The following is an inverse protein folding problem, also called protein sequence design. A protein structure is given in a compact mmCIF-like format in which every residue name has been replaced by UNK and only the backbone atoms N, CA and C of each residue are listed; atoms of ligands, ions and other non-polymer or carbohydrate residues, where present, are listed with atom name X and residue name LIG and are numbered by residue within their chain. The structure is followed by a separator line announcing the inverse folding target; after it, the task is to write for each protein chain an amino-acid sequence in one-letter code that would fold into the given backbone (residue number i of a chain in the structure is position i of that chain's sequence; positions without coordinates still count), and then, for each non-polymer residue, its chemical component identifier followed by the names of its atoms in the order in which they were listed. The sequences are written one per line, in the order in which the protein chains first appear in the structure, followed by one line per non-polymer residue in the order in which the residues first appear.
data_IF_168503616320
#
_entry.id   IF_168503616320
#
_cell.length_a   1.000
_cell.length_b   1.000
_cell.length_c   1.000
_cell.angle_alpha   90.00
_cell.angle_beta   90.00
_cell.angle_gamma   90.00
#
_symmetry.space_group_name_H-M   'P 1'
#
loop_
_entity.id
_entity.type
_entity.pdbx_description
1 polymer ?
#
# COMPACT_ATOMS: atom_id res chain seq x y z
N UNK A 1 2.65 -24.37 -6.21
CA UNK A 1 1.14 -24.77 -6.18
C UNK A 1 0.38 -24.09 -6.74
N UNK A 2 -0.24 -24.57 -7.36
CA UNK A 2 -1.64 -23.96 -8.29
C UNK A 2 -3.24 -23.84 -7.18
N UNK A 3 -4.04 -23.04 -7.25
CA UNK A 3 -5.33 -22.74 -5.79
C UNK A 3 -6.21 -22.27 -6.75
N UNK A 4 -7.43 -22.75 -6.54
CA UNK A 4 -8.62 -21.51 -7.02
C UNK A 4 -8.90 -21.02 -6.00
N UNK A 5 -8.93 -19.51 -6.28
CA UNK A 5 -9.60 -18.81 -4.81
C UNK A 5 -11.21 -18.48 -5.80
N UNK A 6 -11.80 -19.42 -5.09
CA UNK A 6 -13.38 -19.02 -6.35
C UNK A 6 -13.20 -19.43 -7.56
N UNK A 7 -13.70 -18.92 -8.17
CA UNK A 7 -13.44 -19.11 -9.77
C UNK A 7 -11.74 -18.79 -10.44
N UNK A 8 -11.17 -17.88 -9.60
CA UNK A 8 -9.67 -17.18 -9.72
C UNK A 8 -8.33 -18.12 -9.31
N UNK A 9 -7.68 -18.25 -10.58
CA UNK A 9 -6.62 -19.45 -10.37
C UNK A 9 -4.88 -18.55 -10.03
N UNK A 10 -4.72 -19.35 -8.69
CA UNK A 10 -3.64 -18.54 -8.65
C UNK A 10 -2.17 -19.30 -8.07
N UNK A 11 -1.37 -19.38 -8.72
CA UNK A 11 -0.29 -19.83 -8.73
C UNK A 11 0.32 -19.07 -7.48
N UNK A 12 0.71 -20.04 -5.99
CA UNK A 12 1.70 -19.71 -5.16
C UNK A 12 2.57 -20.37 -5.39
N UNK A 13 3.56 -19.42 -5.07
CA UNK A 13 5.36 -19.57 -4.98
C UNK A 13 5.94 -19.33 -3.83
N UNK A 14 6.12 -20.31 -3.17
CA UNK A 14 7.01 -20.63 -1.63
C UNK A 14 8.32 -20.98 -1.83
N UNK A 15 8.81 -21.10 -2.64
CA UNK A 15 10.54 -21.55 -2.76
C UNK A 15 10.95 -19.84 -3.20
N UNK A 16 12.34 -20.05 -2.81
CA UNK A 16 13.38 -18.97 -3.08
C UNK A 16 13.39 -18.75 -4.34
N UNK A 17 14.25 -19.94 -5.33
CA UNK A 17 14.50 -20.34 -6.28
C UNK A 17 12.94 -19.97 -7.45
N UNK A 18 11.97 -20.40 -7.37
CA UNK A 18 10.77 -20.27 -8.32
C UNK A 18 10.54 -18.50 -7.96
N UNK A 19 10.68 -18.06 -6.90
CA UNK A 19 10.67 -16.51 -6.45
C UNK A 19 11.26 -15.60 -7.15
N UNK A 20 12.89 -16.21 -7.07
CA UNK A 20 13.70 -15.51 -8.30
C UNK A 20 13.21 -15.28 -9.65
N UNK A 21 13.09 -16.47 -9.99
CA UNK A 21 12.37 -16.23 -11.03
C UNK A 21 11.50 -15.62 -11.76
N UNK A 22 10.29 -15.35 -10.82
CA UNK A 22 9.27 -14.51 -10.91
C UNK A 22 9.71 -13.22 -10.93
N UNK A 23 10.15 -12.82 -10.17
CA UNK A 23 10.66 -11.50 -9.58
C UNK A 23 11.46 -10.63 -10.71
N UNK A 24 12.57 -11.57 -10.84
CA UNK A 24 14.00 -10.96 -11.47
C UNK A 24 13.98 -11.18 -13.10
N UNK A 25 13.23 -12.72 -13.22
CA UNK A 25 13.99 -12.79 -14.37
C UNK A 25 12.94 -12.90 -15.68
N UNK A 26 11.42 -13.01 -14.77
CA UNK A 26 10.38 -12.44 -15.62
C UNK A 26 9.55 -11.53 -14.99
N UNK A 27 10.52 -10.22 -14.67
CA UNK A 27 9.18 -9.24 -13.31
C UNK A 27 8.24 -8.93 -14.38
N UNK A 28 8.70 -8.30 -15.88
CA UNK A 28 7.87 -7.37 -16.48
C UNK A 28 6.36 -8.20 -16.91
N UNK A 29 6.34 -9.90 -17.27
CA UNK A 29 4.93 -10.66 -17.07
C UNK A 29 4.21 -10.91 -16.08
N UNK A 30 4.90 -10.87 -14.50
CA UNK A 30 4.30 -10.97 -13.41
C UNK A 30 4.47 -9.44 -12.69
N UNK A 31 4.61 -8.16 -13.13
CA UNK A 31 4.33 -7.16 -12.94
C UNK A 31 2.87 -6.83 -12.63
N UNK A 32 2.11 -7.41 -13.39
CA UNK A 32 0.44 -6.57 -13.78
C UNK A 32 0.16 -7.13 -11.93
N UNK A 33 -0.79 -6.17 -11.41
CA UNK A 33 -1.48 -6.44 -10.57
C UNK A 33 -2.78 -7.04 -10.83
N UNK A 34 -3.31 -7.81 -9.85
CA UNK A 34 -4.56 -7.74 -10.43
C UNK A 34 -5.62 -6.90 -9.82
N UNK A 35 -6.68 -6.97 -10.55
CA UNK A 35 -7.98 -5.36 -10.23
C UNK A 35 -9.02 -6.22 -9.18
N UNK A 36 -8.71 -5.72 -8.14
CA UNK A 36 -9.46 -5.69 -6.59
C UNK A 36 -10.67 -4.95 -6.47
N UNK A 37 -11.42 -5.04 -5.57
CA UNK A 37 -12.87 -3.96 -5.08
C UNK A 37 -11.76 -2.84 -4.27
N UNK A 38 -11.13 -3.52 -3.46
CA UNK A 38 -10.30 -2.67 -2.29
C UNK A 38 -9.27 -1.89 -3.10
N UNK A 39 -8.46 -2.08 -4.14
CA UNK A 39 -7.60 -1.61 -4.90
C UNK A 39 -7.97 -0.73 -5.83
N UNK A 40 -10.15 -0.70 -6.15
CA UNK A 40 -10.70 0.74 -6.73
C UNK A 40 -10.63 1.36 -5.56
N UNK A 41 -11.20 1.23 -4.57
CA UNK A 41 -11.67 1.87 -3.06
C UNK A 41 -10.27 2.88 -2.94
N UNK A 42 -9.09 2.09 -2.73
CA UNK A 42 -7.73 2.98 -2.31
C UNK A 42 -7.11 3.08 -3.44
N UNK A 43 -7.08 3.43 -4.32
CA UNK A 43 -6.32 3.52 -5.81
C UNK A 43 -7.64 4.53 -6.44
N UNK A 44 -8.19 5.24 -6.50
CA UNK A 44 -9.03 5.87 -7.06
C UNK A 44 -9.02 5.13 -8.27
N UNK A 45 -9.60 4.21 -8.68
CA UNK A 45 -9.77 3.69 -10.09
C UNK A 45 -8.06 3.50 -10.26
N UNK A 46 -7.61 2.53 -9.69
CA UNK A 46 -5.76 1.90 -10.11
C UNK A 46 -5.05 2.86 -10.02
N UNK A 47 -5.16 4.64 -9.82
CA UNK A 47 -3.98 5.38 -10.09
C UNK A 47 -2.93 5.65 -9.53
N UNK A 48 -2.70 4.81 -8.57
CA UNK A 48 -1.51 5.01 -8.05
C UNK A 48 -0.12 4.07 -8.01
N UNK A 49 1.41 3.89 -7.44
CA UNK A 49 2.10 3.13 -7.80
C UNK A 49 2.06 1.60 -7.10
N UNK A 50 1.20 1.05 -6.56
CA UNK A 50 1.28 0.23 -5.36
C UNK A 50 0.41 -0.76 -6.82
N UNK A 51 -0.44 -0.50 -6.90
CA UNK A 51 -1.58 -1.28 -7.28
C UNK A 51 -2.10 -0.74 -8.67
N UNK A 52 -1.55 -0.02 -9.49
CA UNK A 52 -1.91 0.06 -10.71
C UNK A 52 -1.20 -0.50 -11.64
N UNK A 53 -2.15 -1.02 -12.97
CA UNK A 53 -1.15 -1.68 -14.13
C UNK A 53 0.10 -1.10 -13.92
N UNK A 54 1.31 -2.35 -14.73
CA UNK A 54 2.33 -2.13 -15.21
C UNK A 54 2.43 -0.94 -16.91
N UNK A 55 3.23 -0.17 -16.58
CA UNK A 55 3.13 1.20 -17.58
C UNK A 55 2.54 2.64 -17.21
N UNK A 56 2.31 2.51 -15.38
CA UNK A 56 1.95 3.70 -14.93
C UNK A 56 3.00 4.21 -14.22
N UNK A 57 2.79 5.44 -13.63
CA UNK A 57 3.93 6.15 -12.92
C UNK A 57 5.30 6.07 -11.96
N UNK A 58 5.98 4.95 -13.20
CA UNK A 58 7.11 4.55 -13.00
C UNK A 58 8.58 5.16 -12.16
N UNK A 59 8.31 6.97 -12.93
CA UNK A 59 9.24 7.60 -12.25
C UNK A 59 9.55 8.45 -11.20
N UNK A 60 8.90 8.14 -9.80
CA UNK A 60 8.79 8.59 -8.64
C UNK A 60 10.11 8.90 -8.18
N UNK A 61 10.66 7.62 -7.58
CA UNK A 61 11.62 7.99 -7.30
C UNK A 61 13.47 8.00 -8.36
N UNK A 62 13.17 8.14 -9.37
CA UNK A 62 14.25 9.21 -10.35
C UNK A 62 15.53 9.21 -9.26
N UNK A 63 16.57 9.04 -9.81
CA UNK A 63 18.20 9.27 -9.13
C UNK A 63 17.92 11.03 -9.15
N UNK A 64 17.22 11.55 -10.22
CA UNK A 64 17.48 13.23 -9.74
C UNK A 64 16.43 13.92 -8.60
N UNK A 65 15.40 12.66 -8.83
CA UNK A 65 14.42 13.20 -7.82
C UNK A 65 14.66 13.33 -6.27
N UNK A 66 15.48 11.58 -6.47
CA UNK A 66 15.88 10.93 -5.20
C UNK A 66 17.23 12.24 -4.76
N UNK A 67 17.95 12.68 -5.56
CA UNK A 67 18.96 13.44 -5.29
C UNK A 67 18.62 15.02 -4.80
N UNK A 68 17.02 15.40 -5.18
CA UNK A 68 17.04 16.87 -4.84
C UNK A 68 16.66 16.55 -3.22
N UNK A 69 15.85 14.86 -3.13
CA UNK A 69 15.39 15.17 -1.83
C UNK A 69 16.48 14.84 -0.86
N UNK A 70 17.98 15.23 -1.16
CA UNK A 70 18.71 14.81 0.16
C UNK A 70 19.33 15.33 0.84
N UNK A 71 19.10 17.09 0.64
CA UNK A 71 19.48 18.12 1.69
C UNK A 71 18.10 17.96 2.34
N UNK A 72 16.90 17.29 2.73
CA UNK A 72 16.11 17.38 3.33
C UNK A 72 15.95 16.01 4.31
N UNK A 73 16.68 15.02 3.77
CA UNK A 73 16.99 13.49 4.28
C UNK A 73 17.71 13.33 5.07
N UNK A 74 18.76 14.06 5.91
CA UNK A 74 19.53 14.00 6.68
C UNK A 74 19.19 14.67 7.90
N UNK A 75 18.35 16.11 8.25
CA UNK A 75 17.93 16.10 8.88
C UNK A 75 16.42 15.58 9.55
N UNK A 76 15.77 15.17 8.94
CA UNK A 76 14.60 14.57 8.82
C UNK A 76 15.08 13.34 9.50
N UNK A 77 15.98 12.16 8.95
CA UNK A 77 16.49 10.86 9.53
C UNK A 77 16.89 11.23 11.03
N UNK A 78 17.66 12.38 11.58
CA UNK A 78 17.75 12.31 12.89
C UNK A 78 16.61 12.74 13.52
N UNK A 79 15.46 13.32 13.20
CA UNK A 79 14.62 13.60 13.91
C UNK A 79 13.47 12.10 14.15
N UNK A 80 13.64 11.42 13.12
CA UNK A 80 13.31 10.04 13.04
C UNK A 80 13.60 8.93 13.83
N UNK A 81 14.87 8.89 14.01
CA UNK A 81 15.83 8.15 14.82
C UNK A 81 15.55 8.55 16.35
N UNK A 82 15.47 9.83 16.72
CA UNK A 82 15.35 10.26 17.68
C UNK A 82 13.37 10.22 18.09
N UNK A 83 12.53 10.54 17.67
CA UNK A 83 11.03 10.08 17.77
C UNK A 83 11.29 8.74 18.04
N UNK A 84 11.87 7.73 17.25
CA UNK A 84 11.53 5.84 17.29
C UNK A 84 12.09 6.00 17.85
N UNK A 85 13.24 6.09 18.76
CA UNK A 85 13.48 5.50 20.12
C UNK A 85 13.03 6.53 21.58
N UNK A 86 12.22 7.63 21.66
CA UNK A 86 11.32 8.14 22.26
C UNK A 86 10.31 6.85 22.56
N UNK A 87 9.56 6.75 21.67
CA UNK A 87 8.14 5.80 21.18
C UNK A 87 8.53 4.33 21.19
N UNK A 88 9.89 3.95 21.03
CA UNK A 88 9.88 2.46 21.94
C UNK A 88 10.01 2.02 22.98
N UNK A 89 10.85 3.14 24.07
CA UNK A 89 10.08 3.29 25.48
C UNK A 89 8.76 3.59 25.84
N UNK A 90 7.94 3.55 25.00
CA UNK A 90 6.39 4.09 25.39
C UNK A 90 5.26 2.99 24.46
N UNK A 91 6.15 1.99 23.56
CA UNK A 91 4.96 0.62 23.14
C UNK A 91 4.32 1.20 22.37
N UNK A 92 4.25 2.33 21.66
CA UNK A 92 3.03 2.78 20.52
C UNK A 92 3.51 2.94 19.27
N UNK A 93 4.41 1.95 18.37
CA UNK A 93 4.94 1.73 17.34
C UNK A 93 3.78 2.31 15.85
N UNK A 94 2.90 2.01 15.83
CA UNK A 94 2.01 2.34 14.39
C UNK A 94 1.72 3.70 14.48
N UNK A 95 1.03 4.65 15.51
CA UNK A 95 1.27 5.83 15.73
C UNK A 95 1.91 6.65 15.00
N UNK A 96 3.65 6.56 15.13
CA UNK A 96 4.49 6.99 14.89
C UNK A 96 5.13 7.19 13.64
N UNK A 97 4.93 5.89 12.60
CA UNK A 97 5.08 5.43 11.73
C UNK A 97 3.98 6.02 10.50
N UNK A 98 2.69 6.59 11.41
CA UNK A 98 2.22 7.20 10.19
C UNK A 98 2.37 8.71 9.95
N UNK A 99 2.84 9.23 11.57
CA UNK A 99 3.29 10.85 11.91
C UNK A 99 4.24 11.25 10.69
N UNK A 100 5.25 10.24 11.06
CA UNK A 100 6.02 9.88 10.04
C UNK A 100 6.39 10.45 8.86
N UNK A 101 5.89 9.57 8.03
CA UNK A 101 5.13 9.43 6.70
C UNK A 101 4.34 10.61 6.50
N UNK A 102 3.64 11.12 7.16
CA UNK A 102 2.92 12.09 6.77
C UNK A 102 3.38 13.53 7.06
N UNK A 103 4.33 13.22 7.71
CA UNK A 103 5.51 14.39 7.67
C UNK A 103 6.50 14.47 6.36
N UNK A 104 6.72 13.16 5.92
CA UNK A 104 7.53 13.71 4.73
C UNK A 104 7.11 13.93 3.60
N UNK A 105 5.77 13.49 3.35
CA UNK A 105 4.32 13.29 2.05
C UNK A 105 4.20 14.43 2.34
N UNK A 106 3.24 15.52 3.52
CA UNK A 106 2.75 16.15 3.31
C UNK A 106 3.41 17.85 4.24
N UNK A 107 4.23 17.03 4.40
CA UNK A 107 5.12 18.22 5.28
C UNK A 107 4.93 18.81 6.56
N UNK A 108 5.14 19.83 6.68
CA UNK A 108 4.50 20.53 8.48
C UNK A 108 3.52 20.85 8.18
N UNK A 109 2.35 20.71 6.86
CA UNK A 109 1.14 20.56 7.28
C UNK A 109 0.18 20.32 7.60
N UNK A 110 0.51 19.37 8.92
CA UNK A 110 -0.44 18.76 9.88
C UNK A 110 -0.41 19.61 10.58
N UNK A 111 -1.06 20.44 11.07
CA UNK A 111 -1.57 21.07 12.48
C UNK A 111 -2.36 19.46 12.97
N UNK A 112 -2.13 20.11 14.71
CA UNK A 112 -2.64 19.28 15.23
C UNK A 112 -4.15 18.96 15.46
N UNK A 113 -5.15 19.64 14.84
CA UNK A 113 -6.18 19.63 14.27
C UNK A 113 -6.83 18.00 13.24
N UNK A 114 -5.16 17.93 11.93
CA UNK A 114 -5.65 17.13 11.11
C UNK A 114 -5.27 15.47 11.19
N UNK A 115 -4.89 15.61 12.29
CA UNK A 115 -3.78 14.14 13.39
C UNK A 115 -5.32 13.26 13.25
N UNK A 116 -6.56 13.78 13.95
CA UNK A 116 -7.28 12.58 14.02
C UNK A 116 -8.27 12.36 13.01
N UNK A 117 -8.33 13.32 12.18
CA UNK A 117 -8.83 12.89 10.61
C UNK A 117 -7.89 11.77 9.62
N UNK A 118 -6.54 11.65 10.18
CA UNK A 118 -5.66 11.24 9.31
C UNK A 118 -4.89 9.79 10.25
N UNK A 119 -5.72 9.49 11.41
CA UNK A 119 -5.61 8.50 11.98
C UNK A 119 -6.85 7.91 11.80
N UNK A 120 -8.07 8.57 11.41
CA UNK A 120 -9.26 8.28 10.82
C UNK A 120 -9.48 7.12 9.54
N UNK A 121 -8.75 7.94 8.49
CA UNK A 121 -8.40 8.00 7.21
C UNK A 121 -7.64 6.79 7.07
N UNK A 122 -6.76 6.35 8.21
CA UNK A 122 -5.80 5.35 8.06
C UNK A 122 -6.14 3.65 8.47
N UNK A 123 -7.50 4.20 9.67
CA UNK A 123 -7.82 3.07 10.03
C UNK A 123 -8.93 2.42 9.25
N UNK A 124 -9.75 3.20 8.97
CA UNK A 124 -10.77 2.78 7.74
C UNK A 124 -10.05 2.18 6.28
N UNK A 125 -8.94 3.04 5.94
CA UNK A 125 -8.41 2.15 4.59
C UNK A 125 -7.61 0.70 5.04
N UNK A 126 -7.21 0.94 6.63
CA UNK A 126 -6.49 -0.38 7.10
C UNK A 126 -7.55 -1.34 6.83
N UNK A 127 -9.26 -1.11 7.56
CA UNK A 127 -10.35 -1.95 7.79
C UNK A 127 -10.86 -2.34 6.28
N UNK A 128 -11.12 -1.80 5.35
CA UNK A 128 -11.19 -2.24 3.34
C UNK A 128 -10.00 -3.36 3.63
N UNK A 129 -8.64 -3.58 3.93
CA UNK A 129 -8.08 -5.03 3.35
C UNK A 129 -8.50 -6.07 4.50
N UNK A 130 -8.83 -5.92 5.19
CA UNK A 130 -9.69 -7.25 5.90
C UNK A 130 -10.97 -7.39 5.37
N UNK A 131 -11.33 -6.35 4.63
CA UNK A 131 -13.12 -7.07 3.70
C UNK A 131 -12.78 -7.82 2.83
N UNK A 132 -13.86 -8.99 2.83
CA UNK A 132 -13.77 -9.86 1.74
C UNK A 132 -14.70 -9.49 0.40
N UNK A 133 -14.74 -8.96 -0.43
CA UNK A 133 -15.26 -8.59 -1.58
C UNK A 133 -15.56 -10.09 -2.38
N UNK A 134 -17.03 -10.45 -2.66
CA UNK A 134 -17.18 -11.92 -3.12
C UNK A 134 -16.60 -11.39 -5.03
N UNK A 135 -16.90 -10.06 -5.52
CA UNK A 135 -16.99 -10.60 -6.94
C UNK A 135 -15.29 -10.18 -7.49
N UNK A 136 -14.20 -10.58 -6.13
CA UNK A 136 -12.97 -10.46 -6.42
C UNK A 136 -12.23 -12.21 -6.85
N UNK A 137 -13.27 -13.33 -5.74
CA UNK A 137 -13.23 -14.30 -6.35
C UNK A 137 -14.54 -15.13 -7.10
N UNK A 138 -15.51 -14.69 -7.49
CA UNK A 138 -16.98 -14.75 -8.17
C UNK A 138 -17.16 -13.64 -8.56
N UNK A 139 -17.17 -13.30 -10.20
CA UNK A 139 -17.11 -11.69 -10.81
C UNK A 139 -19.15 -12.07 -11.01
N UNK A 140 -19.69 -12.97 -10.70
CA UNK A 140 -20.69 -13.10 -11.24
C UNK A 140 -21.74 -12.88 -9.87
N UNK A 141 -21.12 -13.02 -8.95
CA UNK A 141 -21.55 -12.69 -7.41
C UNK A 141 -21.72 -11.40 -6.85
N UNK A 142 -21.37 -10.28 -8.03
CA UNK A 142 -21.23 -9.44 -7.33
C UNK A 142 -22.22 -8.64 -6.63
N UNK A 143 -23.28 -9.33 -7.24
CA UNK A 143 -25.05 -8.36 -6.57
C UNK A 143 -24.91 -8.71 -4.80
N UNK A 144 -24.36 -9.70 -4.57
CA UNK A 144 -24.17 -9.86 -3.04
C UNK A 144 -23.46 -9.17 -2.13
N UNK A 145 -22.37 -8.50 -2.64
CA UNK A 145 -21.75 -7.73 -2.22
C UNK A 145 -22.69 -6.24 -1.64
N UNK A 146 -23.25 -5.86 -3.17
CA UNK A 146 -24.27 -4.43 -3.14
C UNK A 146 -25.45 -4.75 -1.91
N UNK A 147 -25.68 -6.29 -1.61
CA UNK A 147 -26.48 -6.27 -0.26
C UNK A 147 -26.37 -6.50 0.96
N UNK A 148 -24.71 -6.84 1.22
CA UNK A 148 -24.05 -6.46 1.95
C UNK A 148 -23.53 -4.98 2.32
N UNK A 149 -23.89 -4.05 1.85
CA UNK A 149 -23.60 -2.88 1.48
C UNK A 149 -22.46 -2.74 1.51
N UNK A 150 -21.37 -3.24 0.95
CA UNK A 150 -19.95 -3.28 0.61
C UNK A 150 -19.59 -2.92 -0.62
N UNK A 151 -20.18 -2.11 -0.70
CA UNK A 151 -20.15 -1.27 -2.25
C UNK A 151 -19.35 0.16 -2.52
#
# INVERSE_FOLDING_TARGET
MLLHLGTIRTLVVSCPKIAKEVIRNNDLIFATRPKTKVMDFLSYNNNNIAFAQYGGKTHLLSPQRVKSLSFDRAEKVSLLLEKVSDASLRGNGNSYITNVICRVVLGSWITKEKKPLLSKVSHESSALFYEVFLEDFFPNLKWLDVMRGSH
#
